data_IF_801861537753
#
_entry.id   IF_801861537753
#
_cell.length_a   1.000
_cell.length_b   1.000
_cell.length_c   1.000
_cell.angle_alpha   90.00
_cell.angle_beta   90.00
_cell.angle_gamma   90.00
#
_symmetry.space_group_name_H-M   'P 1'
#
loop_
_entity.id
_entity.type
_entity.pdbx_description
1 polymer ?
#
# COMPACT_ATOMS: atom_id res chain seq x y z
N UNK A 1 -32.24 -52.20 19.51
CA UNK A 1 -31.19 -51.02 19.21
C UNK A 1 -29.70 -51.51 19.37
N UNK A 2 -28.93 -50.77 18.66
CA UNK A 2 -27.43 -51.05 18.46
C UNK A 2 -27.30 -52.29 17.48
N UNK A 3 -27.00 -51.46 16.25
CA UNK A 3 -26.23 -51.79 15.03
C UNK A 3 -25.15 -50.33 14.78
N UNK A 4 -24.92 -49.71 15.65
CA UNK A 4 -24.17 -48.79 15.28
C UNK A 4 -22.82 -49.69 14.98
N UNK A 5 -22.35 -49.56 13.99
CA UNK A 5 -20.72 -50.30 13.92
C UNK A 5 -20.07 -50.00 14.18
N UNK A 6 -19.11 -51.48 14.87
CA UNK A 6 -18.14 -51.18 16.06
C UNK A 6 -17.21 -50.05 15.75
N UNK A 7 -16.38 -49.46 17.06
CA UNK A 7 -15.36 -48.90 17.02
C UNK A 7 -14.14 -49.43 16.77
N UNK A 8 -14.37 -50.78 16.67
CA UNK A 8 -13.13 -52.20 16.29
C UNK A 8 -13.33 -52.18 14.72
N UNK A 9 -14.19 -51.93 14.24
CA UNK A 9 -14.39 -52.01 12.90
C UNK A 9 -14.24 -50.77 11.71
N UNK A 10 -13.95 -49.67 12.38
CA UNK A 10 -13.49 -48.22 11.49
C UNK A 10 -12.35 -48.59 11.32
N UNK A 11 -11.66 -47.79 10.21
CA UNK A 11 -10.63 -47.59 9.64
C UNK A 11 -9.75 -46.64 10.61
N UNK A 12 -8.25 -47.40 10.84
CA UNK A 12 -7.16 -46.39 11.67
C UNK A 12 -6.90 -45.07 11.42
N UNK A 13 -6.84 -44.71 10.19
CA UNK A 13 -7.36 -43.00 10.24
C UNK A 13 -8.78 -42.20 10.20
N UNK A 14 -9.75 -43.13 10.30
CA UNK A 14 -10.99 -42.42 10.54
C UNK A 14 -11.38 -42.46 11.96
N UNK A 15 -10.34 -43.20 13.19
CA UNK A 15 -10.66 -43.17 14.48
C UNK A 15 -11.20 -41.52 15.21
N UNK A 16 -11.88 -41.57 15.78
CA UNK A 16 -11.84 -39.93 17.00
C UNK A 16 -11.45 -40.38 18.60
N UNK A 17 -11.64 -39.75 19.46
CA UNK A 17 -11.77 -39.79 20.87
C UNK A 17 -12.39 -40.99 20.88
N UNK A 18 -13.62 -40.66 20.62
CA UNK A 18 -14.85 -40.97 21.07
C UNK A 18 -14.53 -42.57 21.00
N UNK A 19 -14.26 -42.84 19.61
CA UNK A 19 -14.05 -44.46 19.66
C UNK A 19 -13.26 -45.07 20.11
N UNK A 20 -12.24 -44.50 20.71
CA UNK A 20 -11.27 -44.47 21.61
C UNK A 20 -11.88 -45.00 22.97
N UNK A 21 -12.64 -44.60 23.83
CA UNK A 21 -13.49 -44.79 25.23
C UNK A 21 -14.37 -45.64 24.50
N UNK A 22 -15.13 -45.89 23.37
CA UNK A 22 -16.42 -47.10 23.44
C UNK A 22 -15.48 -48.22 23.08
N UNK A 23 -14.24 -48.08 22.40
CA UNK A 23 -13.41 -49.64 22.18
C UNK A 23 -12.94 -49.98 23.95
N UNK A 24 -12.81 -48.78 24.33
CA UNK A 24 -12.49 -49.12 25.94
C UNK A 24 -13.24 -50.19 27.00
N UNK A 25 -14.58 -49.22 26.89
CA UNK A 25 -15.81 -49.83 27.39
C UNK A 25 -16.00 -51.74 27.42
N UNK A 26 -15.84 -51.81 25.25
CA UNK A 26 -16.10 -53.09 25.15
C UNK A 26 -15.15 -53.73 25.99
N UNK A 27 -13.78 -53.70 26.07
CA UNK A 27 -12.60 -53.82 26.71
C UNK A 27 -12.78 -54.34 28.23
N UNK A 28 -13.27 -52.90 28.51
CA UNK A 28 -13.79 -52.96 30.27
C UNK A 28 -14.89 -54.61 30.25
N UNK A 29 -15.98 -54.57 29.41
CA UNK A 29 -17.01 -55.65 29.88
C UNK A 29 -16.39 -57.00 29.24
N UNK A 30 -15.31 -56.88 28.75
CA UNK A 30 -14.64 -58.14 28.46
C UNK A 30 -13.83 -58.93 30.00
N UNK A 31 -12.82 -57.55 30.67
CA UNK A 31 -12.58 -57.48 31.50
C UNK A 31 -13.66 -58.05 32.67
N UNK A 32 -14.30 -57.79 33.10
CA UNK A 32 -15.65 -57.80 34.26
C UNK A 32 -15.94 -59.58 34.10
N UNK A 33 -16.40 -59.91 32.78
CA UNK A 33 -16.40 -60.81 32.45
C UNK A 33 -15.48 -61.89 33.17
N UNK A 34 -13.85 -61.77 32.91
CA UNK A 34 -12.94 -62.58 33.80
C UNK A 34 -12.90 -62.11 34.78
N UNK A 35 -13.34 -61.48 35.15
CA UNK A 35 -13.29 -60.62 36.74
C UNK A 35 -14.62 -61.68 37.61
N UNK A 36 -15.14 -61.77 36.99
CA UNK A 36 -16.37 -63.10 37.72
C UNK A 36 -15.91 -64.21 37.82
N UNK A 37 -15.41 -64.78 36.32
CA UNK A 37 -14.61 -66.17 36.93
C UNK A 37 -13.59 -67.15 37.27
N UNK A 38 -12.74 -65.88 37.53
CA UNK A 38 -11.16 -66.02 37.39
C UNK A 38 -10.71 -65.23 38.98
N UNK A 39 -11.38 -64.11 39.08
CA UNK A 39 -10.93 -63.46 40.33
C UNK A 39 -10.14 -62.24 39.53
N UNK A 40 -9.68 -60.88 40.30
CA UNK A 40 -9.25 -59.60 39.85
C UNK A 40 -7.54 -59.93 39.85
N UNK A 41 -7.13 -60.88 40.40
CA UNK A 41 -5.71 -61.70 40.47
C UNK A 41 -5.43 -62.28 39.48
N UNK A 42 -5.85 -62.63 37.99
CA UNK A 42 -5.47 -63.12 36.97
C UNK A 42 -5.17 -61.58 35.84
N UNK A 43 -6.09 -60.48 36.17
CA UNK A 43 -5.62 -59.04 35.33
C UNK A 43 -5.23 -57.89 35.62
N UNK A 44 -4.94 -58.66 37.41
CA UNK A 44 -3.35 -57.58 38.07
C UNK A 44 -2.24 -56.94 37.33
N UNK A 45 -1.93 -57.81 36.78
CA UNK A 45 -0.71 -57.95 35.35
C UNK A 45 -1.11 -57.01 34.17
N UNK A 46 -2.09 -57.38 33.77
CA UNK A 46 -2.39 -57.02 32.22
C UNK A 46 -3.26 -55.33 32.67
N UNK A 47 -4.43 -55.40 33.15
CA UNK A 47 -5.06 -54.11 32.67
C UNK A 47 -4.09 -52.84 32.79
N UNK A 48 -2.86 -52.73 33.80
CA UNK A 48 -2.08 -51.58 33.58
C UNK A 48 -1.70 -51.35 32.59
N UNK A 49 -1.36 -52.69 31.68
CA UNK A 49 -0.97 -52.40 30.67
C UNK A 49 -1.75 -52.26 29.07
N UNK A 50 -3.09 -52.53 29.38
CA UNK A 50 -4.18 -52.13 28.53
C UNK A 50 -4.21 -51.23 28.21
N UNK A 51 -4.75 -50.39 29.65
CA UNK A 51 -4.77 -48.85 30.10
C UNK A 51 -3.83 -48.45 29.12
N UNK A 52 -2.67 -48.42 29.71
CA UNK A 52 -1.61 -48.07 29.41
C UNK A 52 -1.44 -47.59 27.18
N UNK A 53 -2.30 -49.04 26.94
CA UNK A 53 -1.72 -48.99 25.12
C UNK A 53 -3.40 -48.41 24.09
N UNK A 54 -4.97 -48.25 25.75
CA UNK A 54 -5.37 -47.34 25.42
C UNK A 54 -5.28 -45.90 25.38
N UNK A 55 -4.16 -45.58 26.43
CA UNK A 55 -4.02 -43.94 26.69
C UNK A 55 -2.93 -43.58 25.64
N UNK A 56 -1.91 -44.89 25.02
CA UNK A 56 -0.80 -43.91 23.87
C UNK A 56 -1.94 -44.14 22.45
N UNK A 57 -3.03 -44.90 21.98
CA UNK A 57 -4.19 -45.10 21.40
C UNK A 57 -5.16 -43.89 20.88
N UNK A 58 -5.45 -42.88 22.28
CA UNK A 58 -6.19 -41.71 22.17
C UNK A 58 -5.14 -40.66 21.82
N UNK A 59 -3.78 -40.41 22.66
CA UNK A 59 -2.83 -39.31 22.42
C UNK A 59 -2.43 -39.46 20.81
N UNK A 60 -2.35 -40.56 20.36
CA UNK A 60 -2.12 -40.67 18.63
C UNK A 60 -3.73 -40.13 17.69
N UNK A 61 -4.38 -40.76 18.33
CA UNK A 61 -5.94 -39.73 17.50
C UNK A 61 -6.30 -38.72 17.86
N UNK A 62 -5.88 -38.23 19.17
CA UNK A 62 -5.55 -36.65 19.48
C UNK A 62 -4.78 -35.82 18.52
N UNK A 63 -3.88 -36.41 18.11
CA UNK A 63 -3.00 -35.94 17.27
C UNK A 63 -3.19 -35.99 15.52
N UNK A 64 -4.04 -36.58 15.61
CA UNK A 64 -4.34 -37.41 13.82
C UNK A 64 -6.10 -36.60 13.32
N UNK A 65 -6.81 -36.24 14.71
CA UNK A 65 -8.14 -35.74 14.21
C UNK A 65 -8.30 -34.72 13.25
N UNK A 66 -7.44 -33.31 13.70
CA UNK A 66 -7.27 -32.39 12.88
C UNK A 66 -5.69 -32.40 12.98
N UNK A 67 -4.87 -32.24 11.62
CA UNK A 67 -3.67 -31.60 11.95
C UNK A 67 -3.94 -30.17 11.48
N UNK A 68 -3.68 -29.20 12.61
CA UNK A 68 -3.68 -27.95 12.33
C UNK A 68 -3.58 -27.61 10.56
N UNK A 69 -1.57 -27.66 10.72
CA UNK A 69 -1.13 -27.52 8.94
C UNK A 69 -1.81 -28.07 8.12
N UNK A 70 -2.60 -29.34 8.20
CA UNK A 70 -3.51 -29.68 6.94
C UNK A 70 -4.54 -29.12 6.80
N UNK A 71 -5.00 -27.93 7.56
CA UNK A 71 -6.15 -27.26 7.31
C UNK A 71 -6.08 -26.06 7.16
N UNK A 72 -5.24 -25.35 7.87
CA UNK A 72 -4.14 -24.56 7.14
C UNK A 72 -3.54 -24.13 5.53
N UNK A 73 -3.27 -25.23 5.24
CA UNK A 73 -3.25 -25.49 4.01
C UNK A 73 -3.87 -25.86 2.83
N UNK A 74 -5.43 -26.55 3.63
CA UNK A 74 -6.19 -26.02 2.61
C UNK A 74 -7.27 -24.65 2.50
N UNK A 75 -6.98 -23.96 3.78
CA UNK A 75 -7.46 -23.05 3.57
C UNK A 75 -6.83 -21.75 2.39
N UNK A 76 -4.83 -21.56 2.72
CA UNK A 76 -4.08 -21.07 1.81
C UNK A 76 -4.22 -21.43 0.43
N UNK A 77 -4.62 -23.01 0.18
CA UNK A 77 -4.81 -23.47 -1.26
C UNK A 77 -6.42 -22.75 -2.26
N UNK A 78 -7.47 -22.46 -1.23
CA UNK A 78 -8.08 -22.30 -1.38
C UNK A 78 -8.30 -20.48 -1.52
N UNK A 79 -7.81 -19.82 -0.82
CA UNK A 79 -7.28 -18.46 -0.67
C UNK A 79 -6.41 -18.45 -2.43
N UNK A 80 -5.54 -19.04 -2.22
CA UNK A 80 -4.55 -18.79 -3.84
C UNK A 80 -5.24 -19.31 -5.03
N UNK A 81 -5.99 -20.23 -4.80
CA UNK A 81 -7.43 -20.55 -5.92
C UNK A 81 -7.95 -19.23 -6.07
N UNK A 82 -8.67 -18.80 -5.28
CA UNK A 82 -9.44 -17.32 -5.33
C UNK A 82 -8.95 -15.95 -5.61
N UNK A 83 -7.34 -15.99 -5.18
CA UNK A 83 -6.27 -15.04 -5.63
C UNK A 83 -6.25 -15.04 -7.28
N UNK A 84 -6.10 -16.52 -7.92
CA UNK A 84 -5.81 -16.59 -9.09
C UNK A 84 -6.88 -16.35 -10.31
N UNK A 85 -8.09 -16.54 -9.62
CA UNK A 85 -9.31 -16.16 -10.39
C UNK A 85 -9.58 -14.58 -10.69
N UNK A 86 -9.69 -13.95 -9.31
CA UNK A 86 -9.48 -12.79 -9.49
C UNK A 86 -8.34 -12.05 -10.17
N UNK A 87 -7.18 -12.43 -10.21
CA UNK A 87 -5.92 -11.77 -11.69
C UNK A 87 -6.32 -12.09 -12.88
N UNK A 88 -6.85 -13.32 -13.00
CA UNK A 88 -6.94 -13.19 -14.17
C UNK A 88 -8.47 -13.14 -14.54
N UNK A 89 -9.63 -12.54 -13.57
CA UNK A 89 -10.74 -12.00 -14.27
C UNK A 89 -9.98 -10.25 -14.31
N UNK A 90 -9.06 -9.57 -13.48
CA UNK A 90 -8.44 -8.61 -13.46
C UNK A 90 -7.65 -8.20 -15.12
N UNK A 91 -6.85 -9.38 -15.22
CA UNK A 91 -6.32 -9.75 -16.48
C UNK A 91 -7.37 -9.53 -18.01
N UNK A 92 -8.65 -10.16 -17.96
CA UNK A 92 -9.41 -10.19 -18.26
C UNK A 92 -10.42 -8.99 -18.69
N UNK A 93 -10.07 -7.77 -17.63
CA UNK A 93 -11.31 -6.82 -17.64
C UNK A 93 -9.55 -5.89 -18.59
N UNK A 94 -9.31 -5.63 -17.83
CA UNK A 94 -7.55 -4.91 -18.72
C UNK A 94 -7.42 -4.81 -20.10
N UNK A 95 -7.47 -6.06 -20.12
CA UNK A 95 -7.61 -6.22 -22.01
C UNK A 95 -8.50 -6.32 -23.01
N UNK A 96 -9.87 -6.02 -22.02
CA UNK A 96 -11.47 -5.47 -22.62
C UNK A 96 -10.70 -4.00 -23.03
N UNK A 97 -10.34 -3.15 -21.84
CA UNK A 97 -10.14 -1.95 -21.81
C UNK A 97 -9.24 -1.47 -22.65
N UNK A 98 -8.29 -2.37 -23.08
CA UNK A 98 -7.13 -2.32 -24.21
C UNK A 98 -7.65 -2.49 -25.34
N UNK A 99 -8.40 -3.22 -25.74
CA UNK A 99 -9.10 -3.70 -26.92
C UNK A 99 -9.88 -2.46 -27.41
N UNK A 100 -10.93 -1.66 -26.16
CA UNK A 100 -11.75 -0.44 -26.45
C UNK A 100 -10.84 0.73 -27.23
N UNK A 101 -10.06 0.67 -26.29
CA UNK A 101 -8.91 1.92 -26.65
C UNK A 101 -8.16 1.84 -27.86
N UNK A 102 -7.81 0.62 -28.39
CA UNK A 102 -7.31 0.31 -29.67
C UNK A 102 -8.22 0.99 -30.26
N UNK A 103 -9.87 0.39 -30.16
CA UNK A 103 -11.20 0.52 -31.14
C UNK A 103 -11.24 2.10 -31.65
N UNK A 104 -11.29 2.77 -29.88
CA UNK A 104 -11.75 4.88 -31.07
C UNK A 104 -10.28 5.31 -30.81
N UNK A 105 -9.28 4.66 -30.85
CA UNK A 105 -7.76 5.23 -31.50
C UNK A 105 -7.90 5.13 -32.96
N UNK A 106 -8.47 4.03 -33.43
CA UNK A 106 -8.75 3.29 -34.85
C UNK A 106 -9.64 4.36 -35.30
N UNK A 107 -11.19 4.20 -35.13
CA UNK A 107 -11.83 5.58 -35.47
C UNK A 107 -11.48 6.72 -35.47
N UNK A 108 -10.68 7.44 -33.87
CA UNK A 108 -10.00 8.30 -34.39
C UNK A 108 -9.28 9.12 -35.45
N UNK A 109 -8.13 7.98 -35.88
CA UNK A 109 -7.00 8.41 -36.59
C UNK A 109 -7.91 7.92 -38.24
N UNK A 110 -9.41 7.20 -38.22
CA UNK A 110 -9.49 7.19 -39.55
C UNK A 110 -10.48 8.31 -40.01
N UNK A 111 -10.91 8.95 -38.67
CA UNK A 111 -11.76 10.06 -38.88
C UNK A 111 -10.92 11.36 -39.12
N UNK A 112 -9.84 11.56 -38.85
CA UNK A 112 -8.68 12.65 -39.20
C UNK A 112 -8.10 12.13 -40.14
N UNK A 113 -7.81 11.01 -40.66
CA UNK A 113 -7.01 10.90 -42.21
C UNK A 113 -8.61 10.81 -43.58
N UNK A 114 -9.62 10.33 -42.54
CA UNK A 114 -10.82 11.37 -43.86
C UNK A 114 -10.57 12.45 -43.99
N UNK A 115 -10.37 13.54 -42.67
CA UNK A 115 -10.56 14.97 -42.87
C UNK A 115 -9.37 15.70 -43.84
N UNK A 116 -8.04 14.79 -43.31
CA UNK A 116 -6.99 15.42 -44.49
C UNK A 116 -7.37 14.84 -45.90
N UNK A 117 -8.18 13.84 -46.11
CA UNK A 117 -8.31 13.93 -47.67
C UNK A 117 -9.75 14.79 -48.27
N UNK A 118 -10.61 15.48 -47.29
CA UNK A 118 -11.43 15.89 -47.95
C UNK A 118 -10.80 17.60 -48.04
N UNK A 119 -9.80 18.18 -46.99
CA UNK A 119 -9.24 19.17 -46.90
C UNK A 119 -8.18 19.53 -48.05
N UNK A 120 -7.66 17.93 -48.37
CA UNK A 120 -6.93 17.90 -49.89
C UNK A 120 -7.38 18.12 -50.89
N UNK A 121 -9.05 17.47 -51.20
CA UNK A 121 -9.65 17.42 -51.88
C UNK A 121 -9.95 19.18 -52.23
N UNK A 122 -10.60 19.88 -51.32
CA UNK A 122 -11.23 21.08 -51.11
C UNK A 122 -9.90 22.15 -51.46
N UNK A 123 -8.71 21.95 -51.11
CA UNK A 123 -7.88 22.78 -51.46
C UNK A 123 -7.24 22.51 -52.90
N UNK A 124 -7.23 21.38 -53.36
CA UNK A 124 -7.18 21.11 -54.87
C UNK A 124 -8.06 21.46 -56.20
N UNK A 125 -9.49 21.62 -55.45
CA UNK A 125 -10.55 22.34 -55.91
C UNK A 125 -10.51 24.02 -55.60
N UNK A 126 -10.26 24.81 -54.45
CA UNK A 126 -9.77 25.66 -54.48
C UNK A 126 -8.30 26.27 -55.85
N UNK A 127 -7.58 25.41 -55.73
CA UNK A 127 -6.46 25.82 -56.48
C UNK A 127 -6.89 26.03 -57.96
N UNK A 128 -7.54 24.53 -58.24
CA UNK A 128 -8.06 24.78 -59.59
C UNK A 128 -9.27 25.72 -60.02
N UNK A 129 -10.09 26.50 -58.95
CA UNK A 129 -10.94 27.53 -59.06
C UNK A 129 -10.31 29.16 -59.32
N UNK A 130 -9.14 29.15 -58.39
CA UNK A 130 -8.40 30.04 -58.06
C UNK A 130 -7.76 30.65 -59.91
N UNK A 131 -6.98 29.05 -60.34
CA UNK A 131 -6.59 28.96 -61.54
C UNK A 131 -7.26 29.42 -62.87
N UNK A 132 -8.72 29.12 -62.49
CA UNK A 132 -9.75 29.44 -63.55
C UNK A 132 -10.72 31.28 -63.76
N UNK A 133 -9.91 31.45 -62.50
CA UNK A 133 -10.35 33.43 -62.20
C UNK A 133 -9.32 34.11 -62.89
N UNK A 134 -9.71 34.22 -64.79
CA UNK A 134 -9.15 35.66 -65.19
C UNK A 134 -9.45 36.79 -64.63
N UNK A 135 -8.71 38.09 -64.95
CA UNK A 135 -9.00 39.68 -64.10
C UNK A 135 -10.66 39.68 -64.23
N UNK A 136 -11.38 40.47 -63.19
CA UNK A 136 -11.99 41.27 -63.29
C UNK A 136 -12.60 42.17 -64.24
N UNK A 137 -13.74 42.51 -65.29
CA UNK A 137 -13.71 44.12 -65.31
C UNK A 137 -14.24 44.88 -64.74
N UNK A 138 -13.84 46.54 -65.69
CA UNK A 138 -14.57 47.54 -64.54
C UNK A 138 -15.75 47.77 -64.48
N UNK A 139 -16.61 47.20 -65.52
CA UNK A 139 -18.14 47.05 -65.08
C UNK A 139 -18.53 46.52 -64.39
N UNK A 140 -17.80 45.29 -63.28
CA UNK A 140 -18.05 44.39 -62.37
C UNK A 140 -17.70 45.43 -60.89
N UNK A 141 -16.94 45.86 -60.92
CA UNK A 141 -16.23 46.73 -59.88
C UNK A 141 -17.01 47.75 -59.65
N UNK A 142 -17.99 48.54 -60.49
CA UNK A 142 -18.92 49.83 -60.12
C UNK A 142 -20.30 48.99 -59.78
N UNK A 143 -20.38 47.67 -59.78
CA UNK A 143 -21.80 47.26 -59.32
C UNK A 143 -20.64 46.71 -58.62
N UNK A 144 -19.67 46.70 -57.84
CA UNK A 144 -19.30 45.68 -56.73
C UNK A 144 -19.43 46.88 -55.54
N UNK A 145 -19.29 48.08 -56.49
CA UNK A 145 -19.40 49.26 -55.13
C UNK A 145 -20.81 49.23 -54.46
N UNK A 146 -22.09 49.68 -54.99
CA UNK A 146 -23.42 49.84 -55.00
C UNK A 146 -23.55 47.86 -53.99
N UNK A 147 -23.21 47.10 -54.33
CA UNK A 147 -23.38 46.21 -53.31
C UNK A 147 -22.56 46.37 -52.25
N UNK A 148 -21.15 46.24 -51.55
CA UNK A 148 -20.14 46.61 -51.04
C UNK A 148 -21.00 47.65 -50.07
N UNK A 149 -21.76 48.60 -50.24
CA UNK A 149 -22.30 49.30 -49.19
C UNK A 149 -23.65 48.47 -48.23
N UNK A 150 -24.41 47.55 -48.78
CA UNK A 150 -25.21 46.63 -48.43
C UNK A 150 -24.46 45.62 -47.57
N UNK A 151 -23.38 45.32 -48.07
CA UNK A 151 -22.01 44.13 -47.65
C UNK A 151 -21.84 44.94 -46.38
N UNK A 152 -21.55 45.90 -46.52
CA UNK A 152 -20.67 47.02 -44.97
C UNK A 152 -21.83 47.12 -44.12
N UNK A 153 -23.15 47.23 -43.83
CA UNK A 153 -23.65 47.03 -43.49
C UNK A 153 -24.40 45.88 -42.39
N UNK A 154 -24.47 45.00 -43.31
CA UNK A 154 -24.53 43.63 -43.03
C UNK A 154 -22.70 43.28 -42.42
N UNK A 155 -22.10 43.33 -42.49
CA UNK A 155 -20.91 43.27 -41.60
C UNK A 155 -20.62 43.89 -40.40
N UNK A 156 -21.16 45.28 -40.45
CA UNK A 156 -21.37 45.84 -39.34
C UNK A 156 -21.90 45.55 -38.45
N UNK A 157 -22.99 45.10 -38.51
CA UNK A 157 -24.31 44.39 -37.93
C UNK A 157 -23.70 42.83 -37.19
N UNK A 158 -23.07 42.11 -38.25
CA UNK A 158 -22.00 40.94 -37.63
C UNK A 158 -21.38 41.46 -36.98
N UNK A 159 -20.36 42.04 -37.27
CA UNK A 159 -19.70 42.47 -36.16
C UNK A 159 -19.50 42.94 -34.62
N UNK A 160 -21.01 43.56 -34.71
CA UNK A 160 -21.89 44.13 -33.75
C UNK A 160 -22.74 42.75 -32.81
N UNK A 161 -22.90 41.39 -33.49
CA UNK A 161 -23.02 40.21 -32.76
C UNK A 161 -21.66 39.68 -32.24
N UNK A 162 -20.90 39.50 -33.28
CA UNK A 162 -19.64 38.72 -32.77
C UNK A 162 -18.71 39.64 -31.77
N UNK A 163 -19.17 40.82 -31.29
CA UNK A 163 -18.33 41.37 -30.36
C UNK A 163 -19.36 41.51 -29.05
N UNK A 164 -19.98 41.68 -29.21
CA UNK A 164 -21.60 40.57 -28.53
C UNK A 164 -21.45 39.37 -27.62
N UNK A 165 -21.32 38.53 -28.82
CA UNK A 165 -21.08 37.19 -28.27
C UNK A 165 -19.37 37.08 -27.57
N UNK A 166 -18.67 37.51 -28.06
CA UNK A 166 -17.26 37.41 -26.76
C UNK A 166 -17.55 38.21 -25.53
N UNK A 167 -18.23 39.33 -25.59
CA UNK A 167 -18.42 39.91 -24.04
C UNK A 167 -19.55 38.97 -23.60
N UNK A 168 -20.20 37.92 -24.32
CA UNK A 168 -21.26 37.29 -23.45
C UNK A 168 -20.33 35.74 -23.06
N UNK A 169 -19.38 35.46 -23.89
CA UNK A 169 -18.25 34.06 -24.13
C UNK A 169 -17.08 34.93 -22.43
N UNK A 170 -16.92 35.85 -22.40
CA UNK A 170 -16.10 36.69 -21.47
C UNK A 170 -16.81 36.62 -20.06
N UNK A 171 -17.78 36.93 -20.12
CA UNK A 171 -18.96 36.88 -19.10
C UNK A 171 -19.34 35.50 -18.46
N UNK A 172 -19.28 34.56 -19.16
CA UNK A 172 -20.06 33.34 -19.06
C UNK A 172 -18.65 32.40 -18.71
N UNK A 173 -17.04 32.45 -19.12
CA UNK A 173 -15.94 32.42 -18.47
C UNK A 173 -15.66 32.48 -17.17
N UNK A 174 -16.09 33.90 -16.49
CA UNK A 174 -15.97 34.43 -15.06
C UNK A 174 -16.91 33.92 -14.59
N UNK A 175 -18.42 33.36 -14.76
CA UNK A 175 -19.31 32.70 -14.26
C UNK A 175 -18.57 31.55 -14.08
N UNK A 176 -18.05 30.69 -14.98
CA UNK A 176 -17.35 29.40 -14.79
C UNK A 176 -16.01 29.33 -13.66
N UNK A 177 -15.35 30.32 -13.88
CA UNK A 177 -14.02 30.52 -12.89
C UNK A 177 -14.77 30.31 -11.34
N UNK A 178 -15.30 31.20 -11.20
CA UNK A 178 -15.93 31.44 -9.54
C UNK A 178 -16.44 30.56 -9.03
N UNK A 179 -17.41 29.53 -10.31
CA UNK A 179 -17.99 28.38 -9.79
C UNK A 179 -17.31 26.91 -9.70
N UNK A 180 -15.91 27.26 -10.03
CA UNK A 180 -14.96 26.36 -9.71
C UNK A 180 -14.18 26.71 -8.87
N UNK A 181 -13.93 27.96 -8.19
CA UNK A 181 -13.55 28.50 -7.24
C UNK A 181 -14.44 27.95 -5.50
N UNK A 182 -15.83 28.20 -6.19
CA UNK A 182 -16.51 27.49 -4.90
C UNK A 182 -16.40 25.67 -5.18
N UNK A 183 -16.67 25.07 -6.00
CA UNK A 183 -16.58 23.42 -6.08
C UNK A 183 -14.95 23.42 -5.15
N UNK A 184 -14.02 24.07 -5.43
CA UNK A 184 -12.82 23.90 -4.88
C UNK A 184 -12.95 24.06 -3.21
N UNK A 185 -13.47 24.67 -3.06
CA UNK A 185 -13.73 25.24 -1.65
C UNK A 185 -14.30 24.29 -0.75
N UNK A 186 -15.37 23.69 -1.77
CA UNK A 186 -16.45 22.62 -1.61
C UNK A 186 -15.64 21.01 -1.09
N UNK A 187 -15.08 21.05 -2.39
CA UNK A 187 -14.15 19.71 -2.10
C UNK A 187 -13.21 19.79 -0.86
N UNK A 188 -12.46 20.94 -0.60
CA UNK A 188 -11.56 21.17 0.46
C UNK A 188 -12.49 21.04 2.05
N UNK A 189 -13.55 21.51 1.67
CA UNK A 189 -14.41 21.43 2.97
C UNK A 189 -14.62 20.18 3.37
N UNK A 190 -15.46 19.08 2.16
CA UNK A 190 -15.50 17.81 2.17
C UNK A 190 -14.45 16.44 2.65
N UNK A 191 -13.10 17.15 2.32
CA UNK A 191 -11.62 16.54 2.47
C UNK A 191 -11.45 16.63 3.93
N UNK A 192 -11.70 17.40 4.32
CA UNK A 192 -11.35 17.74 5.77
C UNK A 192 -12.63 17.49 6.74
N UNK A 193 -13.38 17.05 6.31
CA UNK A 193 -14.59 16.32 7.26
C UNK A 193 -14.54 15.52 7.28
N UNK A 194 -13.94 13.95 6.26
CA UNK A 194 -13.67 13.08 5.47
C UNK A 194 -12.45 12.86 6.79
N UNK A 195 -11.22 13.55 7.11
CA UNK A 195 -10.29 13.39 7.69
C UNK A 195 -11.18 13.07 9.03
N UNK A 196 -11.64 14.13 9.51
CA UNK A 196 -12.36 14.38 11.17
C UNK A 196 -12.98 13.13 11.17
N UNK A 197 -13.80 12.61 10.45
CA UNK A 197 -14.83 11.43 10.31
C UNK A 197 -13.97 10.22 10.41
N UNK A 198 -12.81 10.23 9.69
CA UNK A 198 -11.92 9.00 10.07
C UNK A 198 -11.67 8.91 11.51
N UNK A 199 -10.88 10.45 11.94
CA UNK A 199 -10.18 10.38 13.39
C UNK A 199 -10.89 10.14 14.32
N UNK A 200 -12.83 10.72 13.85
CA UNK A 200 -13.75 10.12 15.06
C UNK A 200 -13.64 9.00 15.03
N UNK A 201 -14.09 7.66 13.56
CA UNK A 201 -14.08 6.49 13.68
C UNK A 201 -13.27 5.69 14.58
N UNK A 202 -12.27 6.61 14.21
CA UNK A 202 -10.41 5.21 14.89
C UNK A 202 -10.67 5.63 16.75
N UNK A 203 -11.02 6.86 16.78
CA UNK A 203 -11.11 7.01 18.40
C UNK A 203 -12.35 6.57 19.11
N UNK A 204 -13.31 6.13 17.95
CA UNK A 204 -14.59 5.43 18.52
C UNK A 204 -14.28 3.74 18.79
N UNK A 205 -13.68 3.02 17.58
CA UNK A 205 -12.21 1.78 17.74
C UNK A 205 -11.36 1.68 19.02
N UNK A 206 -10.75 2.68 19.12
CA UNK A 206 -9.93 2.43 20.44
C UNK A 206 -10.65 2.58 21.95
N UNK A 207 -11.70 3.59 21.84
CA UNK A 207 -12.97 3.45 22.96
C UNK A 207 -13.30 2.54 23.63
N UNK A 208 -13.91 1.64 22.23
CA UNK A 208 -14.54 0.45 22.15
C UNK A 208 -13.60 -0.62 22.57
N UNK A 209 -12.31 -0.75 22.24
CA UNK A 209 -11.39 -1.52 22.10
C UNK A 209 -10.85 -1.26 24.11
N UNK A 210 -10.97 -0.44 24.36
CA UNK A 210 -10.74 -0.26 25.87
C UNK A 210 -11.59 -0.63 26.95
N UNK A 211 -13.21 -0.33 26.96
CA UNK A 211 -14.48 -0.91 26.88
C UNK A 211 -14.40 -2.35 27.38
N UNK A 212 -14.14 -2.86 26.00
CA UNK A 212 -13.73 -4.25 25.89
C UNK A 212 -12.59 -5.13 27.17
N UNK A 213 -11.57 -4.56 27.27
CA UNK A 213 -10.69 -4.89 28.01
C UNK A 213 -11.12 -5.04 29.31
N UNK A 214 -11.60 -3.45 30.11
CA UNK A 214 -12.20 -3.44 30.89
C UNK A 214 -13.32 -4.26 31.22
N UNK A 215 -14.15 -4.88 30.39
CA UNK A 215 -15.41 -5.74 31.02
C UNK A 215 -14.71 -6.96 31.15
N UNK A 216 -13.55 -7.46 30.49
CA UNK A 216 -12.81 -8.66 30.31
C UNK A 216 -11.62 -8.73 31.25
N UNK A 217 -11.19 -8.28 32.19
CA UNK A 217 -10.86 -7.93 33.40
C UNK A 217 -11.77 -7.44 34.54
N UNK A 218 -12.44 -6.88 34.01
CA UNK A 218 -13.65 -7.02 35.97
C UNK A 218 -14.24 -8.31 35.74
N UNK A 219 -14.69 -8.92 34.64
CA UNK A 219 -15.05 -10.99 34.69
C UNK A 219 -13.89 -11.51 35.45
N UNK A 220 -12.61 -11.25 35.18
CA UNK A 220 -12.09 -12.30 35.43
C UNK A 220 -11.37 -11.84 36.65
N UNK A 221 -11.32 -10.73 37.54
CA UNK A 221 -11.43 -10.35 39.00
C UNK A 221 -12.41 -10.91 40.03
N UNK A 222 -13.93 -10.80 39.46
CA UNK A 222 -14.90 -11.21 39.78
C UNK A 222 -14.89 -12.93 39.88
N UNK A 223 -14.61 -13.56 38.89
CA UNK A 223 -14.59 -15.26 38.63
C UNK A 223 -13.09 -15.07 39.70
N UNK A 224 -11.87 -14.50 40.20
CA UNK A 224 -10.97 -14.73 41.30
C UNK A 224 -11.51 -14.11 42.47
N UNK A 225 -12.08 -13.78 42.37
CA UNK A 225 -13.08 -13.31 43.77
C UNK A 225 -14.28 -14.14 44.07
N UNK A 226 -14.94 -14.96 42.87
CA UNK A 226 -15.45 -16.23 43.57
C UNK A 226 -15.07 -17.12 43.74
N UNK A 227 -13.85 -18.04 43.20
CA UNK A 227 -13.01 -18.89 43.30
C UNK A 227 -12.68 -18.76 44.77
N UNK A 228 -12.05 -17.72 45.33
CA UNK A 228 -11.36 -17.44 46.30
C UNK A 228 -12.57 -17.41 47.45
N UNK A 229 -13.54 -17.04 47.30
CA UNK A 229 -14.77 -16.95 48.24
C UNK A 229 -15.26 -18.53 48.40
N UNK A 230 -15.35 -19.44 47.33
CA UNK A 230 -15.67 -20.41 47.35
C UNK A 230 -14.67 -22.11 48.30
N UNK A 231 -12.70 -21.41 48.03
CA UNK A 231 -12.21 -21.37 48.64
C UNK A 231 -12.10 -21.43 50.43
N UNK A 232 -12.33 -20.26 50.62
CA UNK A 232 -12.63 -19.73 52.10
C UNK A 232 -14.52 -20.76 52.81
N UNK A 233 -15.29 -20.49 52.02
CA UNK A 233 -16.19 -21.81 52.01
C UNK A 233 -16.01 -22.81 52.68
N UNK A 234 -14.67 -23.79 51.65
CA UNK A 234 -14.26 -24.99 51.97
C UNK A 234 -13.88 -24.82 53.43
N UNK A 235 -12.67 -24.12 53.67
CA UNK A 235 -11.83 -23.96 54.68
C UNK A 235 -12.45 -23.99 56.02
N UNK A 236 -13.50 -22.86 56.03
CA UNK A 236 -14.97 -22.83 57.08
C UNK A 236 -14.99 -24.33 57.20
N UNK A 237 -16.07 -24.85 56.35
CA UNK A 237 -16.43 -26.13 56.75
C UNK A 237 -15.39 -27.41 57.39
N UNK A 238 -13.87 -27.52 56.71
CA UNK A 238 -13.02 -28.25 57.31
C UNK A 238 -12.87 -27.58 58.65
N UNK A 239 -12.94 -26.89 59.07
CA UNK A 239 -12.75 -25.67 60.17
C UNK A 239 -13.50 -26.32 61.29
N UNK A 240 -15.04 -26.40 60.72
CA UNK A 240 -15.98 -26.84 61.44
C UNK A 240 -16.02 -28.15 61.88
N UNK A 241 -16.30 -29.20 60.94
CA UNK A 241 -15.54 -30.53 61.24
C UNK A 241 -14.26 -31.11 61.89
N UNK A 242 -13.83 -29.75 61.88
CA UNK A 242 -12.39 -30.48 63.18
C UNK A 242 -12.63 -29.91 64.43
N UNK A 243 -13.73 -28.84 64.68
CA UNK A 243 -13.99 -28.57 65.73
C UNK A 243 -14.89 -29.36 66.93
N UNK A 244 -15.72 -30.10 65.53
CA UNK A 244 -17.06 -31.33 65.52
C UNK A 244 -16.08 -32.68 66.85
N UNK A 245 -14.90 -33.08 65.00
CA UNK A 245 -14.07 -33.77 65.97
C UNK A 245 -13.18 -33.68 66.93
N UNK A 246 -13.08 -32.47 67.23
CA UNK A 246 -12.39 -32.18 68.57
C UNK A 246 -13.17 -32.01 69.69
N UNK A 247 -14.72 -31.74 69.67
CA UNK A 247 -15.52 -32.11 70.64
C UNK A 247 -15.94 -33.14 71.11
N UNK A 248 -16.11 -33.98 70.22
CA UNK A 248 -16.34 -35.19 69.92
C UNK A 248 -15.35 -36.39 71.29
N UNK A 249 -14.11 -35.97 71.91
CA UNK A 249 -14.36 -36.59 72.68
C UNK A 249 -14.61 -36.45 74.12
N UNK A 250 -15.04 -37.57 74.61
CA UNK A 250 -15.48 -37.62 75.79
C UNK A 250 -15.33 -37.38 77.13
N UNK A 251 -14.89 -36.17 77.31
CA UNK A 251 -14.48 -35.37 79.00
C UNK A 251 -15.88 -35.91 79.82
N UNK A 252 -15.23 -36.35 81.02
CA UNK A 252 -16.21 -36.73 82.09
C UNK A 252 -16.54 -35.64 82.64
N UNK A 253 -17.73 -35.31 84.06
CA UNK A 253 -18.29 -34.07 83.83
C UNK A 253 -17.73 -33.26 85.18
N UNK A 254 -17.08 -32.25 84.76
CA UNK A 254 -17.49 -31.07 85.88
C UNK A 254 -18.37 -29.78 85.74
N UNK A 255 -19.14 -28.80 86.50
CA UNK A 255 -19.80 -28.37 86.32
C UNK A 255 -19.78 -26.82 86.74
N UNK A 256 -20.02 -25.63 85.95
CA UNK A 256 -20.12 -24.38 86.81
C UNK A 256 -20.66 -23.49 85.22
N UNK A 257 -21.46 -22.71 85.03
CA UNK A 257 -22.04 -22.26 85.51
C UNK A 257 -22.47 -20.65 84.44
N UNK A 258 -23.77 -20.55 84.69
CA UNK A 258 -24.33 -19.49 83.54
C UNK A 258 -25.46 -18.50 83.95
N UNK A 259 -26.06 -17.81 82.89
CA UNK A 259 -25.52 -16.72 82.22
C UNK A 259 -24.73 -15.67 82.40
N UNK A 260 -25.09 -14.39 81.53
CA UNK A 260 -26.64 -13.64 81.33
C UNK A 260 -26.45 -13.02 79.70
N UNK A 261 -27.16 -13.66 79.31
CA UNK A 261 -27.68 -12.58 77.94
C UNK A 261 -29.07 -12.03 78.56
N UNK A 262 -29.94 -10.81 77.85
CA UNK A 262 -29.80 -10.46 76.39
C UNK A 262 -30.14 -8.47 76.42
N UNK A 263 -30.32 -7.98 75.45
CA UNK A 263 -31.09 -8.26 74.04
C UNK A 263 -30.50 -7.47 72.60
N UNK A 264 -31.25 -8.13 71.29
CA UNK A 264 -30.93 -7.42 69.95
C UNK A 264 -32.56 -7.16 69.85
N UNK A 265 -32.81 -6.46 68.61
CA UNK A 265 -33.62 -6.62 68.04
C UNK A 265 -33.04 -6.27 66.44
N UNK A 266 -32.87 -6.39 65.11
CA UNK A 266 -33.93 -6.54 64.58
C UNK A 266 -34.51 -5.40 63.59
N UNK A 267 -34.92 -5.35 62.58
CA UNK A 267 -35.17 -5.92 61.46
C UNK A 267 -34.83 -4.99 60.04
N UNK A 268 -34.83 -5.62 58.90
CA UNK A 268 -35.90 -5.71 57.37
C UNK A 268 -35.03 -4.54 56.73
N UNK A 269 -35.29 -4.18 55.36
CA UNK A 269 -35.72 -4.90 54.66
C UNK A 269 -35.07 -4.34 52.96
N UNK A 270 -35.91 -4.84 51.69
CA UNK A 270 -35.18 -4.47 50.25
C UNK A 270 -36.37 -3.52 49.93
N UNK A 271 -36.11 -2.99 49.03
CA UNK A 271 -36.24 -2.72 47.32
C UNK A 271 -36.38 -1.30 46.98
N UNK A 272 -35.94 -1.21 45.18
CA UNK A 272 -36.61 -0.41 44.52
C UNK A 272 -36.07 1.05 44.45
N UNK A 273 -35.26 1.22 43.82
CA UNK A 273 -35.21 2.09 42.10
C UNK A 273 -36.10 3.68 41.80
N UNK A 274 -35.06 4.55 41.48
CA UNK A 274 -36.20 5.83 40.66
C UNK A 274 -35.90 6.31 40.84
N UNK A 275 -35.19 7.59 40.84
CA UNK A 275 -34.76 8.88 39.56
C UNK A 275 -35.70 10.47 40.14
N UNK A 276 -35.00 11.28 39.39
CA UNK A 276 -36.00 12.48 39.03
C UNK A 276 -34.90 13.98 39.96
N UNK A 277 -34.19 14.44 39.66
CA UNK A 277 -33.62 15.65 39.22
C UNK A 277 -34.13 17.14 40.11
N UNK A 278 -32.97 18.21 39.64
CA UNK A 278 -33.25 19.55 40.63
C UNK A 278 -32.31 19.61 42.20
N UNK A 279 -31.26 20.81 42.35
CA UNK A 279 -30.49 21.03 41.16
C UNK A 279 -30.29 22.75 42.06
N UNK A 280 -28.95 23.08 41.17
CA UNK A 280 -28.21 24.31 41.68
C UNK A 280 -27.79 24.15 43.11
N UNK A 281 -26.72 25.23 43.55
CA UNK A 281 -25.90 26.47 43.09
C UNK A 281 -24.44 26.14 44.00
N UNK A 282 -23.31 26.78 42.97
CA UNK A 282 -22.92 27.54 41.96
C UNK A 282 -21.58 28.57 42.55
N UNK A 283 -20.75 28.60 41.87
CA UNK A 283 -19.72 29.98 41.77
C UNK A 283 -18.50 30.08 41.04
N UNK A 284 -18.22 31.43 40.93
CA UNK A 284 -17.26 31.42 40.12
C UNK A 284 -15.85 31.99 40.77
N UNK A 285 -15.05 32.06 40.66
CA UNK A 285 -14.20 33.37 39.70
C UNK A 285 -13.03 33.15 39.21
N UNK A 286 -12.67 33.95 37.85
CA UNK A 286 -11.02 34.39 37.70
C UNK A 286 -10.73 35.47 38.43
N UNK A 287 -9.14 35.90 38.30
CA UNK A 287 -8.70 36.51 37.26
C UNK A 287 -6.74 35.52 36.62
N UNK A 288 -6.70 35.87 35.94
CA UNK A 288 -5.12 36.51 35.25
C UNK A 288 -4.97 37.87 35.61
N UNK A 289 -3.70 38.24 35.90
CA UNK A 289 -3.08 38.60 34.62
C UNK A 289 -1.55 38.40 33.88
N UNK A 290 -1.08 38.27 32.76
CA UNK A 290 0.35 38.54 32.70
C UNK A 290 1.34 39.80 33.21
N UNK A 291 2.43 39.99 33.34
CA UNK A 291 3.79 39.97 32.06
C UNK A 291 5.07 39.92 32.69
N UNK A 292 5.93 39.75 32.04
CA UNK A 292 7.40 40.15 31.68
C UNK A 292 8.52 38.99 31.91
N UNK A 293 9.61 39.17 31.26
CA UNK A 293 11.21 39.02 31.84
C UNK A 293 11.43 37.23 31.46
N UNK A 294 12.00 36.79 29.80
CA UNK A 294 12.56 35.85 29.80
C UNK A 294 13.86 36.70 29.33
N UNK A 295 14.92 35.49 29.53
CA UNK A 295 16.05 35.41 28.67
C UNK A 295 16.91 34.18 29.15
N UNK A 296 16.63 33.27 27.58
CA UNK A 296 17.90 32.16 27.55
C UNK A 296 17.40 30.79 26.81
N UNK A 297 17.36 30.92 25.22
CA UNK A 297 19.12 31.47 24.70
C UNK A 297 19.15 31.06 23.22
N UNK A 298 19.95 32.08 22.61
CA UNK A 298 20.66 31.41 21.11
C UNK A 298 19.84 31.37 20.18
N UNK A 299 20.23 32.57 19.37
CA UNK A 299 20.84 32.03 17.98
C UNK A 299 22.11 32.71 17.97
N UNK A 300 22.66 32.60 16.44
CA UNK A 300 22.64 32.84 15.31
C UNK A 300 22.79 31.84 14.16
N UNK A 301 22.72 32.61 13.42
CA UNK A 301 23.58 32.59 11.88
C UNK A 301 23.81 33.72 10.82
N UNK A 302 24.71 33.91 9.76
CA UNK A 302 25.11 33.13 9.23
C UNK A 302 26.41 33.97 9.17
N UNK A 303 27.65 33.35 8.64
CA UNK A 303 28.51 34.04 7.70
C UNK A 303 29.27 32.70 6.81
N UNK A 304 29.88 33.82 5.06
CA UNK A 304 30.84 32.66 4.48
C UNK A 304 32.17 34.34 4.24
N UNK A 305 33.03 33.34 3.60
CA UNK A 305 33.94 34.18 2.62
C UNK A 305 35.39 33.36 2.98
N UNK A 306 35.63 34.02 1.90
CA UNK A 306 37.48 33.82 1.71
C UNK A 306 37.73 32.26 1.06
N UNK A 307 38.30 31.83 0.00
CA UNK A 307 39.25 31.42 -0.11
C UNK A 307 41.02 32.36 -0.36
N UNK A 308 42.02 31.24 -0.30
CA UNK A 308 43.30 31.52 -0.93
C UNK A 308 43.58 30.08 -1.81
N UNK A 309 44.36 30.29 -2.83
CA UNK A 309 46.07 30.62 -3.20
C UNK A 309 46.11 30.94 -5.02
N UNK A 310 47.05 31.91 -4.71
CA UNK A 310 47.65 31.76 -6.47
C UNK A 310 49.40 31.76 -6.74
N UNK A 311 49.74 31.86 -7.64
CA UNK A 311 49.74 30.96 -9.05
C UNK A 311 51.02 30.00 -9.08
N UNK A 312 50.82 29.73 -10.38
CA UNK A 312 52.31 29.32 -10.69
C UNK A 312 52.26 27.99 -11.94
N UNK A 313 52.47 27.82 -13.25
CA UNK A 313 52.91 26.41 -13.87
C UNK A 313 52.25 26.42 -14.67
N UNK A 314 53.35 26.12 -16.44
CA UNK A 314 53.04 25.51 -17.38
C UNK A 314 54.07 24.24 -17.18
N UNK A 315 54.20 23.30 -18.33
CA UNK A 315 54.10 23.36 -20.00
C UNK A 315 53.14 21.81 -19.93
N UNK A 316 52.39 21.22 -20.84
CA UNK A 316 50.81 21.82 -21.87
C UNK A 316 50.56 20.22 -22.51
N UNK A 317 49.43 20.91 -23.53
CA UNK A 317 48.84 19.97 -24.45
C UNK A 317 48.30 18.24 -23.60
N UNK A 318 46.73 18.46 -23.35
CA UNK A 318 45.68 17.28 -23.61
C UNK A 318 44.07 18.15 -23.37
N UNK A 319 44.06 19.24 -24.10
CA UNK A 319 42.61 19.97 -23.98
C UNK A 319 41.95 19.95 -25.04
N UNK A 320 41.23 19.03 -25.48
CA UNK A 320 40.09 19.45 -26.33
C UNK A 320 38.83 18.65 -25.87
N UNK A 321 38.16 17.90 -25.03
CA UNK A 321 37.62 16.60 -24.96
C UNK A 321 36.87 17.04 -23.40
N UNK A 322 37.64 17.62 -22.72
CA UNK A 322 37.65 18.03 -21.26
C UNK A 322 37.34 19.60 -21.08
N UNK A 323 37.39 20.52 -22.34
CA UNK A 323 37.42 21.70 -22.51
C UNK A 323 35.08 21.90 -22.65
N UNK A 324 34.89 21.16 -23.45
CA UNK A 324 33.72 20.92 -23.72
C UNK A 324 32.36 20.27 -22.42
N UNK A 325 33.45 19.66 -21.68
CA UNK A 325 32.79 19.07 -19.88
C UNK A 325 32.55 20.41 -18.75
N UNK A 326 34.04 21.05 -18.98
CA UNK A 326 34.58 22.20 -18.15
C UNK A 326 33.36 23.07 -18.04
N UNK A 327 32.81 23.34 -19.21
CA UNK A 327 31.94 24.37 -19.74
C UNK A 327 30.42 24.15 -19.50
N UNK A 328 30.20 23.03 -19.33
CA UNK A 328 29.06 22.63 -19.15
C UNK A 328 28.50 23.00 -18.03
N UNK A 329 29.78 22.45 -16.80
CA UNK A 329 29.59 22.48 -15.66
C UNK A 329 29.86 23.75 -14.97
N UNK A 330 30.73 24.54 -15.55
CA UNK A 330 30.93 26.04 -15.44
C UNK A 330 29.32 26.77 -15.83
N UNK A 331 28.34 25.97 -16.98
CA UNK A 331 27.12 26.66 -16.83
C UNK A 331 25.97 26.33 -16.03
N UNK A 332 26.22 25.84 -14.89
CA UNK A 332 25.53 25.07 -14.17
C UNK A 332 25.38 26.23 -12.52
N UNK A 333 27.12 26.73 -12.73
CA UNK A 333 27.66 27.68 -11.10
C UNK A 333 27.63 29.15 -11.63
N UNK A 334 26.47 29.72 -11.10
CA UNK A 334 26.60 31.36 -10.94
C UNK A 334 26.19 31.96 -12.62
N UNK A 335 24.88 32.81 -12.61
CA UNK A 335 24.99 34.32 -13.39
C UNK A 335 24.51 33.61 -14.94
N UNK A 336 23.10 32.68 -14.56
CA UNK A 336 22.28 32.27 -15.36
C UNK A 336 21.58 33.29 -16.14
N UNK A 337 21.69 34.72 -16.03
CA UNK A 337 20.94 36.23 -16.30
C UNK A 337 21.39 36.45 -17.39
N UNK A 338 22.73 36.30 -17.63
CA UNK A 338 23.81 36.63 -18.88
C UNK A 338 23.41 36.03 -19.79
N UNK A 339 23.40 34.59 -19.93
CA UNK A 339 23.70 33.93 -21.01
C UNK A 339 22.30 34.28 -21.92
N UNK A 340 20.97 34.12 -20.94
CA UNK A 340 20.10 34.65 -21.72
C UNK A 340 19.48 35.94 -22.66
N UNK A 341 20.62 36.98 -21.68
CA UNK A 341 20.30 38.12 -22.74
C UNK A 341 21.48 38.49 -23.31
N UNK A 342 22.75 37.00 -24.09
CA UNK A 342 23.47 37.16 -25.22
C UNK A 342 22.44 36.48 -26.47
N UNK A 343 22.12 35.64 -26.37
CA UNK A 343 21.15 34.76 -27.10
C UNK A 343 19.87 35.59 -27.50
N UNK A 344 19.04 36.54 -26.30
CA UNK A 344 18.21 37.60 -27.31
C UNK A 344 19.02 38.65 -27.75
N UNK A 345 20.29 39.06 -27.77
CA UNK A 345 20.60 40.32 -28.54
C UNK A 345 21.27 39.72 -30.03
N UNK A 346 21.29 38.30 -29.99
CA UNK A 346 21.68 38.03 -31.26
C UNK A 346 20.29 37.36 -32.11
N UNK A 347 19.55 37.12 -31.65
CA UNK A 347 18.05 37.00 -31.73
C UNK A 347 17.33 38.18 -32.70
N UNK A 348 17.73 39.63 -32.21
CA UNK A 348 17.29 40.80 -33.04
C UNK A 348 18.10 41.58 -33.81
N UNK A 349 19.09 40.98 -34.60
CA UNK A 349 19.81 40.71 -35.39
C UNK A 349 19.42 40.84 -36.99
N UNK A 350 18.67 39.94 -36.99
CA UNK A 350 18.27 39.47 -38.24
C UNK A 350 16.31 39.90 -38.57
N UNK A 351 16.53 41.29 -38.53
CA UNK A 351 15.48 41.70 -38.89
C UNK A 351 15.73 41.78 -40.57
N UNK A 352 16.21 41.87 -40.84
CA UNK A 352 16.53 41.34 -43.03
C UNK A 352 14.83 40.62 -43.97
N UNK A 353 14.36 41.46 -44.40
CA UNK A 353 13.25 40.82 -45.33
C UNK A 353 13.91 39.94 -46.60
N UNK A 354 14.21 38.54 -46.17
CA UNK A 354 14.77 37.67 -47.37
C UNK A 354 13.74 36.34 -47.17
N UNK A 355 13.34 36.11 -48.47
CA UNK A 355 12.08 34.67 -48.44
C UNK A 355 12.68 33.39 -48.32
N UNK A 356 12.19 33.15 -46.99
CA UNK A 356 12.58 31.65 -46.19
C UNK A 356 12.05 30.47 -47.28
N UNK A 357 12.76 29.17 -47.64
CA UNK A 357 12.31 28.13 -48.40
C UNK A 357 11.78 27.55 -47.38
N UNK A 358 10.37 26.99 -48.05
CA UNK A 358 9.65 26.07 -46.74
C UNK A 358 10.11 24.67 -46.58
N UNK A 359 11.37 24.22 -47.62
CA UNK A 359 11.96 22.87 -47.45
C UNK A 359 13.21 22.50 -46.83
N UNK A 360 14.14 24.16 -46.62
CA UNK A 360 15.17 24.02 -45.67
C UNK A 360 14.95 22.59 -44.50
N UNK A 361 15.95 21.59 -44.35
CA UNK A 361 15.73 20.14 -43.37
C UNK A 361 16.33 21.44 -42.53
N UNK A 362 16.75 22.26 -41.71
CA UNK A 362 17.60 22.88 -40.78
C UNK A 362 16.78 23.92 -40.17
N UNK A 363 15.74 24.56 -40.98
CA UNK A 363 14.90 25.14 -40.53
C UNK A 363 14.34 24.69 -39.19
N UNK A 364 14.38 25.75 -37.83
CA UNK A 364 13.65 25.14 -36.93
C UNK A 364 12.63 24.72 -36.53
N UNK A 365 12.02 23.35 -36.23
CA UNK A 365 10.74 22.91 -36.61
C UNK A 365 9.85 23.63 -35.66
N UNK A 366 10.60 23.89 -33.96
CA UNK A 366 9.65 23.99 -33.21
C UNK A 366 9.77 25.69 -32.52
N UNK A 367 8.33 26.67 -32.49
CA UNK A 367 8.73 28.21 -32.21
C UNK A 367 9.28 28.30 -30.64
N UNK A 368 9.31 29.47 -30.64
CA UNK A 368 10.71 29.73 -29.52
C UNK A 368 8.91 29.97 -28.52
N UNK A 369 8.05 29.65 -28.75
CA UNK A 369 7.24 29.18 -27.07
C UNK A 369 7.54 27.49 -27.06
N UNK A 370 7.12 27.05 -27.83
CA UNK A 370 7.28 25.33 -27.87
C UNK A 370 8.78 24.63 -26.94
N UNK A 371 9.82 26.00 -27.29
CA UNK A 371 11.01 25.65 -26.98
C UNK A 371 10.80 26.07 -25.33
N UNK A 372 10.33 27.35 -25.30
CA UNK A 372 10.04 27.73 -23.81
C UNK A 372 9.40 27.07 -22.68
N UNK A 373 8.44 25.98 -23.30
CA UNK A 373 7.80 25.17 -22.67
C UNK A 373 8.11 23.93 -21.88
N UNK A 374 9.10 23.43 -23.06
CA UNK A 374 9.61 22.19 -22.94
C UNK A 374 10.79 22.46 -22.00
N UNK A 375 11.62 23.62 -22.21
CA UNK A 375 12.66 24.14 -21.31
C UNK A 375 12.11 24.31 -19.89
N UNK A 376 10.90 24.70 -19.46
CA UNK A 376 9.75 24.70 -18.34
C UNK A 376 9.75 23.32 -17.65
N UNK A 377 8.90 22.34 -18.61
CA UNK A 377 8.64 21.14 -18.27
C UNK A 377 9.81 20.62 -17.73
N UNK A 378 10.84 20.36 -18.19
CA UNK A 378 12.41 19.86 -18.05
C UNK A 378 12.68 20.46 -17.11
N UNK A 379 12.41 21.51 -16.36
CA UNK A 379 12.74 22.18 -15.24
C UNK A 379 11.94 21.72 -14.15
N UNK A 380 10.69 21.19 -14.23
CA UNK A 380 9.93 21.14 -13.02
C UNK A 380 9.79 19.39 -13.04
N UNK A 381 10.30 18.52 -14.21
CA UNK A 381 10.55 17.23 -13.66
C UNK A 381 11.68 17.14 -13.26
N UNK A 382 12.89 17.58 -13.20
CA UNK A 382 14.39 17.86 -12.97
C UNK A 382 13.67 17.81 -11.07
N UNK A 383 12.96 18.94 -10.99
CA UNK A 383 12.70 18.84 -9.41
C UNK A 383 11.96 18.19 -9.17
N UNK A 384 10.73 17.43 -9.52
CA UNK A 384 10.24 16.08 -9.37
C UNK A 384 10.96 14.82 -9.18
N UNK A 385 12.02 14.84 -9.70
CA UNK A 385 13.11 13.84 -9.64
C UNK A 385 13.65 13.89 -8.63
N UNK A 386 14.64 14.78 -8.41
CA UNK A 386 15.04 15.27 -7.02
C UNK A 386 14.44 15.07 -5.72
N UNK A 387 13.14 15.39 -5.61
CA UNK A 387 12.41 15.19 -4.27
C UNK A 387 12.11 13.67 -4.57
N UNK A 388 11.54 12.58 -5.63
CA UNK A 388 11.59 11.53 -5.26
C UNK A 388 12.93 10.75 -5.03
N UNK A 389 14.19 11.54 -5.77
CA UNK A 389 15.22 10.50 -5.13
C UNK A 389 15.55 10.84 -3.41
N UNK A 390 15.17 12.04 -3.01
CA UNK A 390 14.73 12.17 -1.49
C UNK A 390 14.19 11.56 -0.33
N UNK A 391 13.21 10.76 -1.55
CA UNK A 391 12.09 10.28 -0.90
C UNK A 391 12.58 8.56 -0.43
N UNK A 392 13.26 8.42 -1.99
CA UNK A 392 13.64 7.07 -2.21
C UNK A 392 14.91 6.61 -1.23
N UNK A 393 16.06 7.85 -0.79
CA UNK A 393 16.75 7.86 0.30
C UNK A 393 16.26 7.66 1.31
N UNK A 394 15.23 8.31 2.04
CA UNK A 394 14.69 8.40 3.24
C UNK A 394 14.08 6.70 3.29
N UNK A 395 13.73 6.34 2.74
CA UNK A 395 13.20 4.65 2.74
C UNK A 395 14.04 3.89 2.84
N UNK A 396 15.19 3.88 2.05
CA UNK A 396 15.99 3.04 1.95
C UNK A 396 17.50 2.95 3.62
N UNK A 397 17.12 4.24 4.21
CA UNK A 397 17.53 4.62 5.78
C UNK A 397 16.73 3.98 6.75
N UNK A 398 15.36 3.71 6.11
CA UNK A 398 14.33 3.19 7.48
C UNK A 398 14.11 1.91 7.58
N UNK A 399 14.97 0.95 6.90
CA UNK A 399 14.50 -0.45 7.00
C UNK A 399 15.77 -1.08 7.65
N UNK A 400 15.74 -1.81 9.19
CA UNK A 400 17.09 -2.36 9.92
C UNK A 400 16.91 -3.99 9.71
N UNK A 401 18.01 -4.41 9.45
CA UNK A 401 19.11 -5.42 8.93
C UNK A 401 18.43 -6.47 10.21
N UNK A 402 17.59 -7.60 10.43
CA UNK A 402 17.99 -8.83 11.11
C UNK A 402 17.41 -10.11 11.01
N UNK A 403 18.64 -11.10 10.62
CA UNK A 403 18.82 -12.34 9.83
C UNK A 403 17.91 -13.22 10.57
N UNK A 404 17.12 -14.04 10.48
CA UNK A 404 16.94 -15.69 10.49
C UNK A 404 16.70 -16.60 9.59
N UNK A 405 16.91 -17.61 9.25
CA UNK A 405 17.28 -18.83 8.05
C UNK A 405 16.54 -19.94 8.03
N UNK A 406 15.96 -19.87 6.81
CA UNK A 406 15.19 -21.38 5.91
C UNK A 406 13.58 -22.16 6.41
N UNK A 407 12.90 -22.79 5.89
CA UNK A 407 13.04 -23.12 4.54
C UNK A 407 12.22 -23.61 3.70
N UNK A 408 12.13 -23.96 2.78
CA UNK A 408 10.70 -23.50 1.58
C UNK A 408 9.58 -24.69 1.42
N UNK A 409 8.48 -24.97 0.91
CA UNK A 409 8.90 -25.52 -0.02
C UNK A 409 7.91 -24.46 -1.18
N UNK A 410 8.12 -25.33 -2.82
CA UNK A 410 7.38 -24.61 -3.57
C UNK A 410 6.01 -24.75 -4.00
N UNK A 411 4.76 -24.60 -5.13
CA UNK A 411 4.98 -24.75 -6.77
C UNK A 411 4.66 -23.20 -7.18
N UNK A 412 5.18 -22.82 -8.46
CA UNK A 412 4.49 -22.12 -9.37
C UNK A 412 3.59 -22.31 -10.26
N UNK A 413 3.01 -21.59 -10.91
CA UNK A 413 2.19 -21.77 -12.40
C UNK A 413 2.09 -20.14 -12.88
N UNK A 414 2.88 -19.25 -13.38
CA UNK A 414 2.55 -18.29 -14.02
C UNK A 414 3.57 -18.12 -15.27
N UNK A 415 2.81 -18.24 -16.48
CA UNK A 415 3.74 -18.15 -17.58
C UNK A 415 3.52 -17.16 -18.57
N UNK A 416 4.10 -16.18 -18.77
CA UNK A 416 4.18 -15.50 -19.95
C UNK A 416 5.46 -14.75 -19.91
N UNK A 417 6.92 -14.81 -20.56
CA UNK A 417 8.09 -14.19 -20.98
C UNK A 417 8.06 -12.89 -20.96
N UNK A 418 8.75 -12.14 -20.38
CA UNK A 418 9.98 -11.20 -20.57
C UNK A 418 11.44 -11.46 -19.80
N UNK A 419 12.16 -10.96 -21.21
CA UNK A 419 13.80 -11.96 -20.85
C UNK A 419 14.46 -11.02 -19.86
N UNK A 420 14.74 -11.64 -18.50
CA UNK A 420 15.77 -11.03 -17.69
C UNK A 420 16.08 -12.06 -16.73
N UNK A 421 17.42 -11.82 -16.67
CA UNK A 421 18.85 -13.17 -16.09
C UNK A 421 17.79 -13.78 -15.48
N UNK A 422 18.02 -15.19 -16.17
CA UNK A 422 18.48 -16.39 -15.76
C UNK A 422 19.94 -15.90 -15.17
N UNK A 423 19.76 -16.63 -13.47
CA UNK A 423 20.83 -16.67 -12.80
C UNK A 423 22.15 -17.51 -13.57
N UNK A 424 23.18 -16.65 -14.06
CA UNK A 424 24.12 -17.95 -15.07
C UNK A 424 24.91 -18.95 -13.93
N UNK A 425 24.85 -20.08 -14.45
CA UNK A 425 25.06 -21.45 -13.79
C UNK A 425 26.42 -21.29 -13.15
N UNK A 426 26.85 -21.77 -11.99
CA UNK A 426 28.27 -20.93 -11.57
C UNK A 426 29.27 -21.65 -12.53
N UNK A 427 29.08 -22.79 -13.48
CA UNK A 427 29.87 -23.16 -13.88
C UNK A 427 30.31 -22.15 -14.88
N UNK A 428 29.18 -21.21 -15.48
CA UNK A 428 28.98 -20.40 -16.64
C UNK A 428 29.79 -19.09 -16.37
N UNK A 429 29.07 -18.57 -14.79
CA UNK A 429 30.33 -17.79 -14.13
C UNK A 429 31.73 -17.92 -13.85
N UNK A 430 32.26 -19.12 -13.66
CA UNK A 430 33.51 -19.42 -13.61
C UNK A 430 34.25 -19.32 -15.18
N UNK A 431 33.92 -20.12 -15.97
CA UNK A 431 34.11 -19.86 -17.50
C UNK A 431 34.43 -18.55 -17.83
N UNK A 432 32.96 -18.01 -17.95
CA UNK A 432 33.57 -16.20 -18.63
C UNK A 432 33.71 -15.46 -17.56
N UNK A 433 33.94 -15.79 -16.39
CA UNK A 433 34.40 -14.87 -15.88
C UNK A 433 35.84 -15.15 -15.05
N UNK A 434 36.34 -15.84 -14.94
CA UNK A 434 37.57 -16.30 -14.33
C UNK A 434 38.52 -16.97 -15.61
N UNK A 435 38.13 -18.32 -16.31
CA UNK A 435 38.63 -18.62 -17.13
C UNK A 435 38.71 -18.33 -18.69
N UNK A 436 38.10 -17.52 -19.13
CA UNK A 436 38.04 -17.29 -20.35
C UNK A 436 39.21 -15.82 -20.44
N UNK A 437 39.42 -15.08 -19.53
CA UNK A 437 39.90 -13.88 -19.66
C UNK A 437 41.60 -14.57 -19.44
N UNK A 438 42.08 -15.31 -18.51
CA UNK A 438 42.89 -16.60 -18.22
C UNK A 438 43.44 -17.49 -19.66
N UNK A 439 42.59 -17.66 -20.04
CA UNK A 439 42.63 -18.26 -21.58
C UNK A 439 43.58 -17.34 -22.46
N UNK A 440 42.52 -16.40 -22.65
CA UNK A 440 42.91 -14.82 -23.41
C UNK A 440 44.21 -14.37 -23.22
N UNK A 441 44.60 -13.99 -21.85
CA UNK A 441 45.80 -13.76 -21.40
C UNK A 441 46.64 -15.13 -22.03
N UNK A 442 46.75 -16.15 -22.36
CA UNK A 442 48.15 -17.06 -22.56
C UNK A 442 48.28 -17.47 -21.19
N UNK A 443 47.83 -17.29 -20.08
CA UNK A 443 48.26 -17.72 -18.62
C UNK A 443 48.18 -19.05 -18.68
N UNK A 444 47.69 -19.90 -19.55
CA UNK A 444 46.86 -21.37 -19.22
C UNK A 444 47.60 -22.15 -20.24
N UNK A 445 48.48 -22.63 -20.27
CA UNK A 445 49.24 -23.56 -20.90
C UNK A 445 48.41 -24.77 -21.79
N UNK A 446 48.39 -24.82 -23.06
CA UNK A 446 47.97 -26.05 -23.72
C UNK A 446 47.16 -27.30 -23.20
N UNK A 447 46.24 -26.84 -22.43
CA UNK A 447 45.68 -28.34 -21.80
C UNK A 447 44.16 -28.65 -23.36
N UNK A 448 43.88 -29.62 -23.62
CA UNK A 448 43.49 -29.96 -24.84
C UNK A 448 42.23 -29.61 -24.55
N UNK A 449 41.35 -29.71 -22.81
CA UNK A 449 39.80 -29.68 -22.85
C UNK A 449 39.53 -28.02 -23.15
N UNK A 450 40.38 -27.25 -23.05
CA UNK A 450 40.00 -25.85 -22.96
C UNK A 450 39.70 -25.50 -24.50
N UNK A 451 40.00 -26.19 -25.67
CA UNK A 451 39.79 -25.97 -27.15
C UNK A 451 38.49 -25.38 -27.77
N UNK A 452 36.97 -26.01 -27.26
CA UNK A 452 35.87 -25.55 -27.35
C UNK A 452 35.48 -24.25 -26.96
N UNK A 453 36.25 -23.51 -25.68
CA UNK A 453 36.44 -22.00 -25.59
C UNK A 453 37.14 -21.09 -26.36
N UNK A 454 38.65 -22.03 -26.80
CA UNK A 454 39.38 -20.82 -27.53
C UNK A 454 38.33 -21.10 -29.04
N UNK A 455 37.72 -21.59 -29.43
CA UNK A 455 36.92 -21.77 -30.80
C UNK A 455 35.94 -20.68 -30.64
N UNK A 456 35.02 -20.55 -29.77
CA UNK A 456 34.04 -19.38 -29.40
C UNK A 456 34.78 -18.05 -29.33
N UNK A 457 35.85 -17.76 -28.81
CA UNK A 457 36.46 -16.62 -29.23
C UNK A 457 37.29 -16.35 -30.62
N UNK A 458 37.01 -17.18 -31.40
CA UNK A 458 37.48 -17.14 -32.86
C UNK A 458 36.07 -16.71 -34.18
N UNK A 459 34.60 -16.36 -33.12
CA UNK A 459 33.45 -16.93 -34.39
C UNK A 459 32.87 -14.95 -34.02
N UNK A 460 33.79 -13.98 -33.18
CA UNK A 460 33.45 -12.63 -33.21
C UNK A 460 34.44 -11.71 -33.43
#
# INVERSE_FOLDING_TARGET
MEESGSALEKNVADLTVMDVYDIAAVVGQEFERIIDQYGCEALSRLMPKVVRVLEILEVMVSRSSIGPETEELRLELDKLRLERIDRLEKEKKHRKELELVEDVWRGEAQDLLTQIAQLQEENKSLLTNMSIKDPMSEEDLQRHEGMTERERQVMKKLKEVVDKQRDEIRAKDRELTLKNEDIEALQQQQSRLMKINHDLRHKISVVEAQGKALIEQKVELEAGAQARGQEVGALRQEVARLRERLQGEPQAPGAEEAPPQPPSPAECSKAAAAAVVLGAEGWSDRPDPSELMVPGGFSPAPLALSSCVSPEGHEDEEDEEDEAVLLWEALCDEDMPAVFQYFTKEALCEEESGALDPKDPNRPRFTLQELRDVLHERNELKAKVFLLQEELAYYKSDEPDDEIVSPSPSPELRTRSRSSAQPESGIKRLIFTAIMPMVAAGLIPDDPTLQPIRRLMSLV
#
